data_IF_457319990706
#
_entry.id   IF_457319990706
#
_cell.length_a   1.000
_cell.length_b   1.000
_cell.length_c   1.000
_cell.angle_alpha   90.00
_cell.angle_beta   90.00
_cell.angle_gamma   90.00
#
_symmetry.space_group_name_H-M   'P 1'
#
loop_
_entity.id
_entity.type
_entity.pdbx_description
1 polymer ?
#
# COMPACT_ATOMS: atom_id res chain seq x y z
N UNK A 1 4.32 5.04 0.68
CA UNK A 1 4.68 3.93 -0.09
C UNK A 1 4.16 2.91 0.01
N UNK A 2 3.71 2.18 -1.00
CA UNK A 2 2.88 0.71 -0.75
C UNK A 2 2.90 0.11 0.48
N UNK A 3 2.10 -0.34 1.17
CA UNK A 3 2.61 -1.19 2.47
C UNK A 3 3.34 -2.99 1.70
N UNK A 4 4.47 -2.95 2.57
CA UNK A 4 4.83 -4.31 2.37
C UNK A 4 4.35 -6.10 2.96
N UNK A 5 3.90 -6.63 2.51
CA UNK A 5 3.32 -7.90 3.00
C UNK A 5 4.27 -9.04 2.99
N UNK A 6 5.11 -9.68 3.52
CA UNK A 6 5.77 -10.67 3.44
C UNK A 6 4.57 -11.63 3.53
N UNK A 7 4.94 -13.11 2.21
CA UNK A 7 4.38 -13.73 1.64
C UNK A 7 5.44 -15.44 1.61
N UNK A 8 4.94 -16.28 2.57
CA UNK A 8 6.14 -17.36 2.98
C UNK A 8 5.00 -19.02 2.89
N UNK A 9 5.54 -19.63 2.56
CA UNK A 9 4.88 -21.21 2.65
C UNK A 9 5.73 -22.04 2.70
N UNK A 10 5.49 -23.49 3.00
CA UNK A 10 6.56 -24.10 3.29
C UNK A 10 5.58 -25.27 1.71
N UNK A 11 6.88 -26.04 1.27
CA UNK A 11 6.34 -26.74 -0.23
C UNK A 11 5.27 -27.05 -0.31
N UNK A 12 5.05 -27.57 0.78
CA UNK A 12 3.76 -28.87 0.30
C UNK A 12 2.47 -28.21 0.54
N UNK A 13 2.17 -26.51 1.15
CA UNK A 13 1.50 -25.34 0.91
C UNK A 13 1.70 -24.94 -0.06
N UNK A 14 2.32 -25.21 -0.57
CA UNK A 14 2.62 -23.61 -1.74
C UNK A 14 1.18 -23.86 -2.64
N UNK A 15 0.96 -24.80 -3.44
CA UNK A 15 -0.56 -24.85 -4.00
C UNK A 15 -1.77 -23.85 -3.22
N UNK A 16 -1.91 -24.21 -2.18
CA UNK A 16 -3.27 -23.53 -1.31
C UNK A 16 -2.65 -22.03 -1.04
N UNK A 17 -1.39 -21.80 -1.09
CA UNK A 17 -1.15 -20.40 -0.63
C UNK A 17 -1.83 -19.67 -2.50
N UNK A 18 -0.80 -20.59 -2.85
CA UNK A 18 -1.03 -19.50 -4.92
C UNK A 18 -3.14 -19.32 -4.84
N UNK A 19 -3.22 -20.60 -4.72
CA UNK A 19 -4.77 -20.30 -5.02
C UNK A 19 -5.58 -19.22 -4.02
N UNK A 20 -5.35 -18.73 -3.12
CA UNK A 20 -5.14 -18.03 -2.37
C UNK A 20 -5.17 -16.57 -2.61
N UNK A 21 -3.76 -16.59 -3.07
CA UNK A 21 -3.40 -15.31 -3.62
C UNK A 21 -4.21 -15.12 -5.10
N UNK A 22 -4.47 -16.24 -6.16
CA UNK A 22 -4.98 -15.89 -7.18
C UNK A 22 -6.86 -15.41 -6.68
N UNK A 23 -7.68 -15.86 -5.88
CA UNK A 23 -8.70 -15.50 -5.16
C UNK A 23 -8.75 -13.78 -4.33
N UNK A 24 -7.02 -13.69 -3.89
CA UNK A 24 -7.39 -12.03 -3.64
C UNK A 24 -6.53 -10.95 -4.42
N UNK A 25 -6.23 -11.62 -5.50
CA UNK A 25 -5.48 -10.54 -6.56
C UNK A 25 -5.39 -9.18 -6.32
N UNK A 26 -7.21 -8.76 -6.56
CA UNK A 26 -7.29 -7.49 -6.13
C UNK A 26 -7.00 -6.84 -5.28
N UNK A 27 -6.85 -7.42 -4.06
CA UNK A 27 -6.66 -7.14 -2.83
C UNK A 27 -5.19 -6.93 -2.77
N UNK A 28 -4.19 -7.84 -2.96
CA UNK A 28 -3.21 -7.66 -2.94
C UNK A 28 -2.33 -6.83 -4.28
N UNK A 29 -3.17 -6.33 -5.28
CA UNK A 29 -2.19 -5.53 -5.81
C UNK A 29 -2.21 -4.00 -5.11
N UNK A 30 -3.07 -3.83 -3.97
CA UNK A 30 -2.51 -2.47 -3.38
C UNK A 30 -0.95 -2.75 -2.18
N UNK A 31 -0.39 -3.93 -2.07
CA UNK A 31 0.24 -4.29 -1.57
C UNK A 31 1.56 -4.37 -2.29
N UNK A 32 3.11 -4.40 -1.90
CA UNK A 32 4.30 -4.40 -2.23
C UNK A 32 4.17 -6.52 -1.60
N UNK A 33 4.73 -7.37 -2.62
CA UNK A 33 4.39 -8.96 -1.56
C UNK A 33 6.41 -9.03 -1.71
N UNK A 34 6.75 -9.77 -0.37
CA UNK A 34 8.03 -9.68 -0.47
C UNK A 34 7.70 -11.08 -0.25
N UNK A 35 8.62 -12.24 -1.01
CA UNK A 35 8.21 -13.68 -1.70
C UNK A 35 10.03 -14.29 -1.81
N UNK A 36 10.25 -15.05 -1.11
CA UNK A 36 11.46 -15.83 -1.57
C UNK A 36 11.61 -16.70 -2.47
N UNK A 37 12.49 -16.45 -3.56
CA UNK A 37 12.75 -16.95 -5.08
C UNK A 37 12.32 -18.49 -4.88
N UNK A 38 12.90 -19.33 -4.42
CA UNK A 38 12.20 -20.77 -4.31
C UNK A 38 10.36 -20.64 -3.89
N UNK A 39 10.17 -19.80 -3.39
CA UNK A 39 8.47 -19.85 -2.80
C UNK A 39 7.66 -18.84 -4.71
N UNK A 40 8.47 -17.97 -5.29
CA UNK A 40 8.19 -17.86 -6.29
C UNK A 40 8.25 -19.06 -7.64
N UNK A 41 9.43 -19.64 -7.41
CA UNK A 41 9.24 -20.89 -8.28
C UNK A 41 8.44 -21.85 -8.52
N UNK A 42 8.11 -21.88 -7.34
CA UNK A 42 6.85 -23.19 -7.30
C UNK A 42 5.39 -22.54 -7.21
N UNK A 43 5.07 -21.74 -6.61
CA UNK A 43 3.87 -20.45 -6.88
C UNK A 43 3.56 -20.49 -8.41
N UNK A 44 4.48 -20.05 -9.17
CA UNK A 44 4.73 -19.50 -10.78
C UNK A 44 4.79 -20.94 -11.38
N UNK A 45 4.91 -21.95 -11.09
CA UNK A 45 4.64 -23.76 -11.41
C UNK A 45 3.05 -23.50 -12.10
N UNK A 46 2.33 -22.82 -11.25
CA UNK A 46 0.84 -23.45 -10.94
C UNK A 46 -0.30 -22.25 -11.13
N UNK A 47 0.58 -21.04 -10.65
CA UNK A 47 -0.56 -19.80 -10.86
C UNK A 47 -0.06 -18.96 -11.42
N UNK A 48 -0.72 -17.92 -12.20
CA UNK A 48 -0.24 -16.37 -13.06
C UNK A 48 -0.04 -15.57 -11.96
N UNK A 49 0.87 -15.21 -11.65
CA UNK A 49 1.35 -13.86 -10.53
C UNK A 49 1.28 -12.63 -11.55
N UNK A 50 0.54 -12.39 -12.14
CA UNK A 50 0.38 -11.08 -12.84
C UNK A 50 -0.07 -9.97 -12.59
N UNK A 51 0.21 -8.75 -12.31
CA UNK A 51 -0.42 -7.25 -12.30
C UNK A 51 -0.34 -7.33 -10.64
N UNK A 52 0.59 -8.60 -9.83
CA UNK A 52 1.08 -7.96 -8.36
C UNK A 52 2.55 -7.64 -8.15
N UNK A 53 2.89 -6.56 -7.46
CA UNK A 53 4.13 -6.15 -7.18
C UNK A 53 5.00 -7.05 -6.47
N UNK A 54 5.68 -7.64 -6.60
CA UNK A 54 6.77 -8.38 -5.85
C UNK A 54 8.05 -8.29 -5.81
N UNK A 55 7.97 -8.16 -4.73
CA UNK A 55 9.85 -8.01 -4.29
C UNK A 55 10.44 -9.41 -4.02
N UNK A 56 11.21 -9.83 -4.76
CA UNK A 56 12.33 -11.19 -4.33
C UNK A 56 12.99 -10.70 -3.77
N UNK A 57 13.24 -12.23 -2.69
CA UNK A 57 14.40 -11.99 -1.85
C UNK A 57 15.07 -13.52 -2.00
N UNK A 58 16.12 -13.49 -1.35
CA UNK A 58 16.58 -14.73 -1.37
C UNK A 58 16.02 -15.77 -1.21
N UNK A 59 16.51 -16.95 -1.83
CA UNK A 59 15.71 -18.05 -1.35
C UNK A 59 15.83 -18.73 0.19
N UNK A 60 14.78 -19.25 0.47
CA UNK A 60 14.76 -19.99 2.09
C UNK A 60 15.98 -20.59 2.66
N UNK A 61 16.68 -21.80 1.47
CA UNK A 61 17.53 -22.24 2.20
C UNK A 61 18.87 -21.98 2.50
N UNK A 62 19.12 -20.66 1.21
CA UNK A 62 20.05 -19.41 1.68
C UNK A 62 19.93 -18.89 2.47
N UNK A 63 19.16 -18.54 3.12
CA UNK A 63 18.61 -17.68 4.37
C UNK A 63 18.01 -16.34 4.04
N UNK A 64 16.66 -16.72 3.29
CA UNK A 64 15.52 -15.69 2.83
C UNK A 64 15.21 -15.39 3.87
N UNK A 65 14.60 -16.45 4.64
CA UNK A 65 14.15 -16.69 5.91
C UNK A 65 14.75 -15.30 6.97
N UNK A 66 16.03 -15.39 7.31
CA UNK A 66 16.78 -14.10 8.13
C UNK A 66 16.43 -12.90 7.39
N UNK A 67 16.79 -12.82 6.08
CA UNK A 67 16.30 -11.77 5.62
C UNK A 67 15.49 -10.94 5.37
N UNK A 68 13.99 -12.01 5.51
CA UNK A 68 13.02 -11.38 5.84
C UNK A 68 12.78 -10.97 7.37
N UNK A 69 12.91 -11.69 8.42
CA UNK A 69 13.36 -11.33 9.85
C UNK A 69 13.64 -10.21 9.65
N UNK A 70 14.96 -10.06 9.04
CA UNK A 70 15.53 -8.80 9.50
C UNK A 70 14.70 -7.47 8.88
N UNK A 71 14.00 -7.56 8.04
CA UNK A 71 13.53 -6.22 7.31
C UNK A 71 12.23 -6.21 8.45
N UNK A 72 11.48 -7.11 8.75
CA UNK A 72 10.45 -7.10 9.70
C UNK A 72 10.93 -6.39 11.28
N UNK A 73 11.90 -6.71 11.57
CA UNK A 73 12.67 -5.65 12.88
C UNK A 73 13.45 -4.53 12.45
N UNK A 74 13.36 -4.53 11.26
CA UNK A 74 13.38 -2.94 10.76
C UNK A 74 12.64 -1.84 10.97
N UNK A 75 10.98 -2.65 10.96
CA UNK A 75 9.82 -1.82 11.00
C UNK A 75 9.31 -1.64 9.05
N UNK A 76 10.48 -2.45 8.34
CA UNK A 76 9.77 -2.43 6.48
C UNK A 76 8.47 -2.68 6.26
N UNK A 77 7.75 -4.26 7.12
CA UNK A 77 7.04 -4.94 6.77
C UNK A 77 5.57 -4.17 7.75
N UNK A 78 4.65 -4.96 7.32
CA UNK A 78 3.15 -4.90 7.48
C UNK A 78 2.54 -5.60 8.10
N UNK A 79 2.78 -6.65 7.46
CA UNK A 79 2.04 -8.18 7.84
C UNK A 79 3.17 -9.63 7.58
N UNK A 80 2.68 -10.08 8.21
CA UNK A 80 3.12 -11.69 7.74
C UNK A 80 1.85 -12.76 7.21
N UNK A 81 2.01 -13.14 6.38
CA UNK A 81 1.03 -14.39 5.40
C UNK A 81 2.44 -15.31 5.75
N UNK A 82 2.19 -16.61 6.58
CA UNK A 82 3.06 -18.12 6.43
C UNK A 82 2.22 -19.33 6.26
N UNK A 83 2.59 -19.73 5.50
CA UNK A 83 1.22 -21.39 5.53
C UNK A 83 2.39 -22.10 5.81
N UNK A 84 2.46 -22.90 6.86
CA UNK A 84 3.26 -23.67 7.82
C UNK A 84 2.38 -25.28 6.97
N UNK A 85 3.48 -25.89 6.81
CA UNK A 85 3.08 -27.68 6.73
C UNK A 85 2.22 -27.75 7.40
N UNK A 86 1.50 -28.88 7.33
CA UNK A 86 0.21 -29.54 8.44
C UNK A 86 0.76 -30.12 9.84
N UNK A 87 -0.02 -30.10 10.48
CA UNK A 87 0.51 -30.34 11.98
C UNK A 87 1.65 -31.44 12.01
N UNK A 88 0.74 -32.99 11.39
CA UNK A 88 1.48 -34.18 11.67
C UNK A 88 2.95 -34.00 10.41
N UNK A 89 3.98 -32.91 10.03
CA UNK A 89 4.70 -32.98 9.38
C UNK A 89 5.28 -31.68 9.77
N UNK A 90 4.63 -30.85 10.75
CA UNK A 90 5.16 -30.09 11.78
C UNK A 90 6.54 -30.52 12.47
N UNK A 91 7.98 -30.45 12.27
CA UNK A 91 8.40 -30.29 13.14
C UNK A 91 8.46 -29.34 14.78
N UNK A 92 8.66 -30.18 15.88
CA UNK A 92 8.49 -29.45 17.11
C UNK A 92 9.00 -28.16 17.18
N UNK A 93 9.61 -27.77 16.52
CA UNK A 93 10.53 -26.18 16.67
C UNK A 93 10.16 -24.88 16.16
N UNK A 94 8.35 -25.08 15.26
CA UNK A 94 7.96 -23.83 14.23
C UNK A 94 8.14 -22.66 14.89
N UNK A 95 7.94 -22.69 16.29
CA UNK A 95 8.11 -21.35 17.16
C UNK A 95 9.67 -20.61 17.02
N UNK A 96 10.26 -21.55 16.32
CA UNK A 96 11.84 -21.47 16.13
C UNK A 96 12.76 -20.68 14.87
N UNK A 97 11.42 -20.70 14.02
CA UNK A 97 11.32 -20.11 12.79
C UNK A 97 12.04 -18.38 12.96
N UNK A 98 12.99 -18.16 12.51
CA UNK A 98 13.48 -16.70 12.54
C UNK A 98 12.48 -15.65 12.01
N UNK A 99 11.39 -16.06 11.06
CA UNK A 99 10.65 -14.65 10.71
C UNK A 99 9.51 -15.09 11.44
N UNK A 100 8.21 -16.00 12.19
CA UNK A 100 7.86 -15.83 12.59
C UNK A 100 7.85 -15.56 14.17
N UNK A 101 9.24 -15.80 14.72
CA UNK A 101 9.77 -15.16 15.94
C UNK A 101 10.31 -13.69 15.72
N UNK A 102 10.30 -12.97 14.70
CA UNK A 102 10.70 -11.52 14.45
C UNK A 102 9.70 -10.71 14.52
N UNK A 103 7.87 -11.61 13.87
CA UNK A 103 7.02 -11.04 14.11
C UNK A 103 6.44 -10.95 14.98
N UNK A 104 6.52 -11.61 16.01
CA UNK A 104 6.27 -11.77 17.30
C UNK A 104 7.13 -10.63 18.33
N UNK A 105 7.83 -10.83 18.20
CA UNK A 105 8.95 -9.64 18.56
C UNK A 105 8.36 -8.04 18.44
N UNK A 106 8.14 -8.24 17.11
CA UNK A 106 7.72 -6.24 16.65
C UNK A 106 6.17 -6.15 16.75
N UNK A 107 5.35 -7.20 17.31
CA UNK A 107 4.10 -7.53 17.44
C UNK A 107 3.09 -7.34 15.93
N UNK A 108 4.13 -7.66 15.09
CA UNK A 108 3.63 -7.81 13.64
C UNK A 108 1.89 -8.71 13.74
N UNK A 109 1.42 -8.53 12.57
CA UNK A 109 -0.13 -9.33 12.08
C UNK A 109 0.83 -10.21 11.75
N UNK A 110 0.17 -11.73 12.29
CA UNK A 110 0.51 -12.89 11.67
C UNK A 110 -0.80 -13.85 11.12
N UNK A 111 -0.48 -13.99 9.91
CA UNK A 111 -1.59 -15.53 9.57
C UNK A 111 -0.77 -16.49 8.97
N UNK A 112 -1.53 -17.64 9.97
CA UNK A 112 -0.75 -18.80 9.22
C UNK A 112 -2.09 -19.58 8.60
N UNK A 113 -2.89 -19.21 8.04
CA UNK A 113 -3.86 -19.81 6.72
C UNK A 113 -4.59 -19.14 6.33
N UNK A 114 -5.58 -19.52 5.10
CA UNK A 114 -6.50 -18.45 4.17
C UNK A 114 -6.99 -18.17 4.92
N UNK A 115 -7.79 -18.06 5.89
CA UNK A 115 -8.97 -17.19 5.95
C UNK A 115 -8.03 -15.93 7.24
N UNK A 116 -7.24 -16.46 8.15
CA UNK A 116 -6.68 -15.57 8.77
C UNK A 116 -5.90 -14.85 7.60
N UNK A 117 -5.65 -15.33 6.78
CA UNK A 117 -4.74 -14.32 5.47
C UNK A 117 -5.30 -12.83 5.02
N UNK A 118 -6.56 -13.18 4.40
CA UNK A 118 -7.57 -12.58 4.18
C UNK A 118 -8.03 -11.83 5.59
N UNK A 119 -8.46 -11.66 6.31
CA UNK A 119 -8.74 -11.10 7.53
C UNK A 119 -7.65 -10.03 8.02
N UNK A 120 -6.15 -10.44 7.51
CA UNK A 120 -5.23 -9.77 8.30
C UNK A 120 -5.17 -8.43 7.10
N UNK A 121 -5.12 -8.86 5.76
CA UNK A 121 -4.88 -8.02 4.58
C UNK A 121 -5.76 -6.73 4.41
N UNK A 122 -7.49 -7.71 4.86
CA UNK A 122 -8.92 -6.58 5.13
C UNK A 122 -8.28 -5.58 6.35
N UNK A 123 -6.99 -5.76 7.33
CA UNK A 123 -7.48 -5.17 8.21
C UNK A 123 -6.50 -4.41 8.01
N UNK A 124 -5.17 -4.53 7.56
CA UNK A 124 -4.11 -3.78 7.39
C UNK A 124 -4.81 -2.62 6.09
N UNK A 125 -5.70 -3.00 5.17
CA UNK A 125 -6.53 -1.93 4.03
C UNK A 125 -7.08 -0.81 4.85
N UNK A 126 -7.72 -1.27 6.02
CA UNK A 126 -8.69 -0.55 6.88
C UNK A 126 -7.74 0.30 7.55
N UNK A 127 -6.55 0.07 8.43
CA UNK A 127 -6.05 0.87 8.92
C UNK A 127 -4.73 1.85 8.17
N UNK A 128 -5.10 1.99 6.59
CA UNK A 128 -4.90 2.41 5.58
C UNK A 128 -5.70 3.63 4.69
N UNK A 129 -5.58 4.98 5.64
CA UNK A 129 -7.11 6.03 4.66
C UNK A 129 -6.47 6.75 3.84
N UNK A 130 -7.14 7.06 2.71
CA UNK A 130 -6.59 8.00 1.51
C UNK A 130 -8.08 8.72 1.41
N UNK A 131 -7.50 10.42 1.39
CA UNK A 131 -8.40 11.58 1.47
C UNK A 131 -8.10 12.09 0.54
N UNK A 132 -8.96 11.56 -0.59
CA UNK A 132 -8.78 12.05 -1.86
C UNK A 132 -9.44 13.47 -2.29
N UNK A 133 -9.08 14.75 -2.44
CA UNK A 133 -9.39 16.26 -3.14
C UNK A 133 -9.42 16.40 -4.40
N UNK A 134 -10.48 15.67 -5.00
CA UNK A 134 -10.74 15.83 -6.41
C UNK A 134 -11.02 16.86 -6.95
N UNK A 135 -10.93 17.68 -7.65
CA UNK A 135 -11.35 19.09 -8.57
C UNK A 135 -12.29 18.46 -9.35
N UNK A 136 -13.30 18.64 -9.90
CA UNK A 136 -14.36 17.73 -11.31
C UNK A 136 -13.87 18.80 -11.92
N UNK A 137 -13.52 20.14 -12.05
CA UNK A 137 -13.02 21.24 -13.36
C UNK A 137 -11.18 20.75 -14.31
N UNK A 138 -10.96 20.61 -13.17
CA UNK A 138 -9.43 20.14 -13.83
C UNK A 138 -10.01 18.59 -14.56
N UNK A 139 -8.83 18.57 -15.97
CA UNK A 139 -8.81 17.43 -16.47
C UNK A 139 -9.14 17.73 -17.77
N UNK A 140 -9.00 17.02 -19.08
CA UNK A 140 -9.87 17.06 -20.48
C UNK A 140 -11.07 16.06 -20.58
N UNK A 141 -10.82 15.06 -19.43
CA UNK A 141 -12.41 14.30 -19.73
C UNK A 141 -13.53 14.60 -19.07
N UNK A 142 -14.59 12.94 -18.98
CA UNK A 142 -15.38 13.52 -17.84
C UNK A 142 -14.83 13.14 -17.05
N UNK A 143 -15.08 13.83 -15.65
CA UNK A 143 -15.04 13.95 -14.20
C UNK A 143 -15.03 12.45 -13.73
N UNK A 144 -16.49 12.39 -14.17
CA UNK A 144 -16.88 10.93 -13.00
C UNK A 144 -16.18 9.46 -13.65
N UNK A 145 -16.03 9.33 -15.47
CA UNK A 145 -15.33 8.62 -15.59
C UNK A 145 -13.67 8.58 -15.07
N UNK A 146 -13.28 9.49 -15.40
CA UNK A 146 -11.95 10.33 -14.59
C UNK A 146 -11.45 9.49 -12.71
N UNK A 147 -12.77 9.81 -12.35
CA UNK A 147 -12.68 9.85 -10.78
C UNK A 147 -12.87 8.07 -10.31
N UNK A 148 -14.14 7.53 -11.58
CA UNK A 148 -13.83 6.05 -11.28
C UNK A 148 -12.56 5.42 -11.50
N UNK A 149 -11.61 5.68 -12.80
CA UNK A 149 -10.47 5.25 -12.81
C UNK A 149 -9.57 5.54 -11.90
N UNK A 150 -9.23 6.77 -11.37
CA UNK A 150 -8.85 6.59 -9.97
C UNK A 150 -8.80 5.93 -8.89
N UNK A 151 -10.92 5.89 -8.63
CA UNK A 151 -11.04 5.30 -7.48
C UNK A 151 -10.43 3.68 -8.19
N UNK A 152 -10.29 3.10 -8.83
CA UNK A 152 -10.25 1.62 -8.86
C UNK A 152 -8.39 1.32 -8.75
N UNK A 153 -7.58 2.15 -8.99
CA UNK A 153 -6.13 2.18 -8.36
C UNK A 153 -5.83 2.36 -6.97
N UNK A 154 -6.84 3.41 -5.99
CA UNK A 154 -6.66 3.47 -5.04
C UNK A 154 -7.62 2.73 -3.75
N UNK A 155 -8.32 2.53 -4.16
CA UNK A 155 -9.18 1.44 -3.58
C UNK A 155 -8.73 0.00 -2.88
N UNK A 156 -8.09 -0.35 -3.77
CA UNK A 156 -7.21 -1.46 -3.31
C UNK A 156 -5.70 -1.01 -2.38
N UNK A 157 -5.41 -0.02 -2.24
CA UNK A 157 -4.64 0.64 -1.29
C UNK A 157 -5.07 1.06 -0.11
N UNK A 158 -6.03 1.89 -0.19
CA UNK A 158 -6.54 2.75 0.94
C UNK A 158 -8.33 2.33 1.16
N UNK A 159 -8.87 2.79 2.54
CA UNK A 159 -9.69 2.71 2.68
C UNK A 159 -10.36 4.66 2.63
N UNK A 160 -10.66 4.29 0.95
CA UNK A 160 -11.03 6.16 0.07
C UNK A 160 -11.94 6.56 0.63
N UNK A 161 -11.69 7.75 1.02
CA UNK A 161 -12.78 9.13 1.22
C UNK A 161 -13.03 9.92 -0.01
N UNK A 162 -13.42 10.43 -0.81
CA UNK A 162 -13.67 10.81 -1.71
C UNK A 162 -14.19 12.33 -1.53
N UNK A 163 -13.49 14.01 -1.71
CA UNK A 163 -14.05 15.24 -1.54
C UNK A 163 -13.85 15.69 -2.64
N UNK A 164 -14.96 16.09 -3.43
CA UNK A 164 -14.72 16.93 -4.49
C UNK A 164 -14.82 18.48 -3.72
N UNK A 165 -14.18 19.03 -4.92
CA UNK A 165 -13.67 20.12 -4.95
C UNK A 165 -15.15 21.31 -5.12
N UNK A 166 -15.54 22.58 -4.69
CA UNK A 166 -16.27 23.36 -4.93
C UNK A 166 -16.01 24.79 -5.13
N UNK A 167 -16.87 25.56 -6.21
CA UNK A 167 -16.08 26.17 -6.84
C UNK A 167 -16.31 27.24 -5.29
N UNK A 168 -17.05 27.23 -4.67
CA UNK A 168 -17.04 28.39 -3.47
C UNK A 168 -16.45 27.98 -2.22
N UNK A 169 -15.49 26.73 -2.43
CA UNK A 169 -14.87 26.72 -1.53
C UNK A 169 -13.37 26.43 -1.41
N UNK A 170 -12.37 27.15 -0.96
CA UNK A 170 -10.86 26.87 -0.88
C UNK A 170 -10.21 25.47 -0.89
N UNK A 171 -9.31 25.08 -2.39
CA UNK A 171 -8.78 23.23 -1.78
C UNK A 171 -7.94 23.44 -0.75
N UNK A 172 -7.54 24.78 0.03
CA UNK A 172 -6.90 24.90 1.03
C UNK A 172 -7.57 24.65 2.45
N UNK A 173 -8.71 24.78 2.71
CA UNK A 173 -9.73 24.83 3.61
C UNK A 173 -10.16 23.70 4.03
N UNK A 174 -10.74 22.99 2.53
CA UNK A 174 -10.73 21.91 2.73
C UNK A 174 -9.75 20.56 3.33
N UNK A 175 -8.49 20.59 3.14
CA UNK A 175 -7.46 20.51 3.29
C UNK A 175 -7.26 20.72 4.90
N UNK A 176 -7.25 22.02 5.04
CA UNK A 176 -7.41 22.28 6.74
C UNK A 176 -8.70 20.95 7.55
N UNK A 177 -9.48 21.22 7.46
CA UNK A 177 -10.53 20.56 7.36
C UNK A 177 -10.23 18.87 8.04
N UNK A 178 -9.79 18.52 6.92
CA UNK A 178 -9.25 16.67 7.02
C UNK A 178 -7.49 16.27 7.69
N UNK A 179 -7.12 17.36 7.46
CA UNK A 179 -5.93 17.57 8.64
C UNK A 179 -6.39 17.00 10.17
N UNK A 180 -7.57 17.99 10.34
CA UNK A 180 -7.60 18.53 11.83
C UNK A 180 -8.22 16.96 11.99
N UNK A 181 -9.34 16.29 10.91
CA UNK A 181 -9.66 14.78 11.32
C UNK A 181 -9.11 13.79 11.22
N UNK A 182 -8.06 14.24 10.46
CA UNK A 182 -6.54 12.71 10.21
C UNK A 182 -5.75 12.63 11.81
N UNK A 183 -5.73 14.16 12.27
CA UNK A 183 -4.87 14.01 13.66
C UNK A 183 -5.53 13.23 14.37
N UNK A 184 -6.58 13.51 14.91
CA UNK A 184 -7.43 13.03 15.63
C UNK A 184 -7.89 12.02 15.97
N UNK A 185 -7.81 11.12 14.32
CA UNK A 185 -7.87 9.77 13.83
C UNK A 185 -6.58 9.30 14.47
N UNK A 186 -5.22 9.90 14.09
CA UNK A 186 -3.62 9.32 14.03
C UNK A 186 -3.13 9.05 15.42
N UNK A 187 -3.92 10.00 16.22
CA UNK A 187 -3.84 10.40 17.39
C UNK A 187 -4.61 8.95 18.62
N UNK A 188 -4.94 8.54 18.31
CA UNK A 188 -6.30 7.25 18.75
C UNK A 188 -5.22 6.06 18.07
N UNK A 189 -3.97 5.94 17.36
CA UNK A 189 -3.53 4.98 16.71
C UNK A 189 -3.56 3.95 16.11
N UNK A 190 -4.71 4.58 15.20
CA UNK A 190 -5.52 3.99 14.78
C UNK A 190 -4.97 3.34 13.14
N UNK A 191 -4.20 4.15 12.39
CA UNK A 191 -3.58 3.75 11.02
C UNK A 191 -2.69 4.73 10.55
N UNK A 192 -2.35 4.92 9.51
CA UNK A 192 -1.62 5.86 8.06
C UNK A 192 -2.68 6.51 7.09
N UNK A 193 -2.75 7.83 7.51
CA UNK A 193 -3.36 8.68 6.15
C UNK A 193 -2.24 9.13 5.50
N UNK A 194 -3.13 9.32 4.32
CA UNK A 194 -2.80 10.26 3.30
C UNK A 194 -3.56 11.27 2.48
N UNK A 195 -3.54 12.15 2.31
CA UNK A 195 -3.77 12.81 1.63
C UNK A 195 -3.53 13.15 -0.26
N UNK A 196 -4.50 12.93 -0.89
CA UNK A 196 -4.03 12.67 -2.24
C UNK A 196 -4.88 13.95 -3.13
N UNK A 197 -4.18 14.78 -3.56
CA UNK A 197 -4.42 15.76 -4.33
C UNK A 197 -4.66 15.88 -6.24
N UNK A 198 -5.93 15.97 -6.46
CA UNK A 198 -6.40 15.00 -8.09
C UNK A 198 -6.94 16.65 -8.36
N UNK A 199 -6.28 17.21 -9.21
CA UNK A 199 -6.52 18.37 -9.75
C UNK A 199 -5.30 18.94 -10.72
N UNK A 200 -5.36 20.12 -10.84
CA UNK A 200 -4.01 21.22 -12.09
C UNK A 200 -3.44 21.93 -10.87
N UNK A 201 -2.11 22.74 -11.16
CA UNK A 201 -1.59 23.26 -10.41
C UNK A 201 -2.08 23.85 -9.03
N UNK A 202 -3.08 24.57 -9.27
CA UNK A 202 -3.84 25.47 -8.50
C UNK A 202 -4.47 24.72 -7.55
N UNK A 203 -5.08 23.26 -7.49
CA UNK A 203 -5.45 22.63 -6.47
C UNK A 203 -4.50 21.94 -6.01
N UNK A 204 -3.34 21.10 -6.44
CA UNK A 204 -2.27 20.78 -5.46
C UNK A 204 -1.57 21.84 -4.94
N UNK A 205 -1.26 23.46 -5.21
CA UNK A 205 -0.86 23.93 -4.54
C UNK A 205 -1.26 24.34 -3.13
N UNK A 206 -2.79 24.40 -3.19
CA UNK A 206 -3.37 24.72 -2.33
C UNK A 206 -3.32 24.10 -1.11
N UNK A 207 -3.34 22.65 -1.65
CA UNK A 207 -3.21 21.51 -0.34
C UNK A 207 -2.15 21.15 -0.30
N UNK A 208 -1.18 21.46 -0.71
CA UNK A 208 0.60 21.79 -0.52
C UNK A 208 0.90 22.45 0.70
N UNK A 209 0.00 23.69 0.48
CA UNK A 209 0.64 24.86 1.35
C UNK A 209 -0.75 24.86 2.63
N UNK A 210 -1.55 23.73 2.57
CA UNK A 210 -2.38 23.41 4.19
C UNK A 210 -1.68 22.42 4.75
N UNK A 211 -0.67 21.41 4.14
CA UNK A 211 -0.21 20.85 4.36
C UNK A 211 1.61 20.81 5.30
N UNK A 212 1.51 22.21 5.15
CA UNK A 212 3.15 22.65 5.42
C UNK A 212 3.06 22.65 7.45
N UNK A 213 4.12 22.47 7.69
CA UNK A 213 4.28 21.40 8.56
C UNK A 213 3.60 20.25 9.36
N UNK A 214 3.08 19.58 8.68
CA UNK A 214 2.39 18.34 9.49
C UNK A 214 2.98 17.39 8.68
N UNK A 215 3.05 16.22 9.22
CA UNK A 215 3.49 14.98 9.04
C UNK A 215 2.86 13.79 7.85
N UNK A 216 1.64 14.22 7.59
CA UNK A 216 0.45 13.72 6.72
C UNK A 216 1.10 13.69 5.30
N UNK A 217 1.17 12.60 4.67
CA UNK A 217 2.00 12.35 3.46
C UNK A 217 1.04 13.18 2.43
N UNK A 218 1.32 13.59 1.08
CA UNK A 218 0.93 14.26 0.07
C UNK A 218 1.55 13.37 -1.14
N UNK A 219 -0.22 12.80 -1.29
CA UNK A 219 -0.36 12.15 -3.11
C UNK A 219 -0.52 12.92 -3.90
N UNK A 220 -0.39 13.00 -5.17
CA UNK A 220 -0.55 14.28 -6.38
C UNK A 220 -0.78 13.42 -7.31
N UNK A 221 -2.30 13.70 -8.37
CA UNK A 221 -2.60 13.08 -9.78
C UNK A 221 -2.59 14.40 -9.99
N UNK A 222 -1.83 14.34 -11.09
CA UNK A 222 -2.11 15.74 -12.07
C UNK A 222 -3.05 15.58 -12.92
N UNK A 223 -3.99 16.92 -12.79
CA UNK A 223 -4.95 16.47 -13.60
C UNK A 223 -5.00 18.29 -14.82
N UNK A 224 -3.88 18.65 -14.39
CA UNK A 224 -3.83 19.91 -15.33
C UNK A 224 -3.17 20.02 -16.49
N UNK A 225 -3.06 21.35 -17.09
CA UNK A 225 -2.43 21.01 -18.45
C UNK A 225 -1.29 21.24 -18.32
N UNK A 226 -0.54 22.34 -17.27
CA UNK A 226 0.92 22.22 -17.07
C UNK A 226 1.59 21.26 -16.39
N UNK A 227 0.83 21.11 -15.09
CA UNK A 227 1.55 20.28 -14.09
C UNK A 227 2.70 20.52 -13.68
N UNK A 228 3.06 21.71 -13.29
CA UNK A 228 4.53 22.26 -12.94
C UNK A 228 4.80 21.67 -11.54
N UNK A 229 4.15 21.14 -11.04
CA UNK A 229 4.25 20.87 -9.37
C UNK A 229 4.90 19.55 -9.88
N UNK A 230 4.06 18.28 -10.37
CA UNK A 230 4.63 17.19 -10.93
C UNK A 230 5.97 16.69 -11.48
N UNK A 231 6.22 18.19 -12.53
CA UNK A 231 7.42 18.04 -13.07
C UNK A 231 8.28 18.48 -12.03
N UNK A 232 8.42 19.42 -11.97
CA UNK A 232 9.58 19.65 -10.69
C UNK A 232 9.99 18.52 -9.29
N UNK A 233 8.81 17.99 -9.19
CA UNK A 233 9.33 16.80 -8.06
C UNK A 233 9.45 15.91 -9.03
N UNK A 234 9.67 15.85 -10.30
CA UNK A 234 9.99 14.35 -11.28
C UNK A 234 9.20 13.23 -11.87
N UNK A 235 8.04 13.80 -11.11
CA UNK A 235 6.55 12.83 -11.03
C UNK A 235 6.16 12.27 -12.37
N UNK A 236 6.76 12.90 -13.59
CA UNK A 236 6.21 12.25 -14.63
C UNK A 236 7.26 11.06 -15.67
N UNK A 237 8.36 11.22 -14.94
CA UNK A 237 9.32 10.03 -16.12
C UNK A 237 9.29 8.49 -15.48
N UNK A 238 8.49 8.29 -15.01
CA UNK A 238 8.35 6.68 -14.40
C UNK A 238 7.06 5.80 -14.64
N UNK A 239 5.70 6.36 -15.22
CA UNK A 239 4.35 5.94 -15.17
C UNK A 239 4.52 5.06 -16.02
N UNK A 240 5.04 3.46 -15.75
CA UNK A 240 4.17 1.89 -16.15
C UNK A 240 2.86 1.68 -16.05
N UNK A 241 2.14 2.88 -15.64
CA UNK A 241 0.84 3.01 -14.95
C UNK A 241 -0.23 3.93 -16.50
N UNK A 242 -0.96 3.16 -16.54
CA UNK A 242 -1.73 3.83 -17.84
C UNK A 242 -2.52 5.12 -17.30
N UNK A 243 -2.70 5.53 -16.53
CA UNK A 243 -2.50 7.02 -15.56
C UNK A 243 -1.13 7.54 -14.85
N UNK A 244 -0.86 8.75 -14.71
CA UNK A 244 0.36 9.08 -13.75
C UNK A 244 -0.08 9.21 -12.82
N UNK A 245 -0.23 8.58 -12.01
CA UNK A 245 -0.85 8.36 -10.33
C UNK A 245 0.92 8.27 -9.95
N UNK A 246 1.12 9.49 -9.84
CA UNK A 246 2.62 9.92 -8.64
C UNK A 246 2.23 10.08 -7.46
N UNK A 247 2.94 9.14 -6.29
CA UNK A 247 2.71 9.06 -4.78
C UNK A 247 4.07 9.48 -4.54
N UNK A 248 4.19 10.84 -3.76
CA UNK A 248 5.36 11.19 -3.10
C UNK A 248 4.48 11.51 -1.68
N UNK A 249 5.78 11.05 -0.54
CA UNK A 249 5.35 11.72 0.63
C UNK A 249 6.21 12.51 0.85
N UNK A 250 5.80 13.72 0.61
CA UNK A 250 6.56 15.08 1.46
C UNK A 250 6.84 14.85 3.32
N UNK A 251 7.54 13.88 3.03
CA UNK A 251 7.65 13.90 4.79
C UNK A 251 9.35 14.57 4.76
N UNK A 252 9.19 16.16 5.83
CA UNK A 252 10.35 16.76 6.24
C UNK A 252 10.43 18.31 5.34
N UNK A 253 9.81 18.73 6.48
CA UNK A 253 10.36 20.15 6.43
C UNK A 253 11.77 20.93 6.06
N UNK A 254 12.27 20.62 5.16
CA UNK A 254 13.99 20.87 4.49
C UNK A 254 13.81 21.12 3.21
N UNK A 255 12.95 21.99 2.14
CA UNK A 255 13.18 22.38 1.83
C UNK A 255 13.65 24.01 2.01
#
# INVERSE_FOLDING_TARGET
>A
MPSTIVLNADPDVCPAMGTWITNNTQLLSGFSLLIAEDVIEELTLRHELGGLSIIPCRAIRDGGDISMAAKVLEGEISGLVHFPAPPEQMSRDVLAEPLVRAALLCDLPIALNPATASALLQGVKRSRRGYLIFNPVSGQGDPEIELAEIRSYLEPQFMLQVWKTQPDLDPAEQAKELIKEIKAFDAEGEGESIIIASGGDGTVGAVASALQGSDIPLGIIPRGTANAFSVALGTLQESRLPAPICFWAICDGSM
#
